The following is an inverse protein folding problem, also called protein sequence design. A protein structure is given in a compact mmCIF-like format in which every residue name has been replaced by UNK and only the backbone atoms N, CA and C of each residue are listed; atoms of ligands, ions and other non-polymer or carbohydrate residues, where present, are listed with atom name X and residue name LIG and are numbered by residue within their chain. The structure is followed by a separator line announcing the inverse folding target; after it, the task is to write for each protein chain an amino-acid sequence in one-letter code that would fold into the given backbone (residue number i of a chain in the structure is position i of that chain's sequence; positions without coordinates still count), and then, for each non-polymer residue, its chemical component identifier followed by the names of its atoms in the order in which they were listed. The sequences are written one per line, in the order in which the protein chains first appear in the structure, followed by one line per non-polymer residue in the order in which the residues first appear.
data_IF_210635425666
#
_entry.id   IF_210635425666
#
_cell.length_a   1.000
_cell.length_b   1.000
_cell.length_c   1.000
_cell.angle_alpha   90.00
_cell.angle_beta   90.00
_cell.angle_gamma   90.00
#
_symmetry.space_group_name_H-M   'P 1'
#
loop_
_entity.id
_entity.type
_entity.pdbx_description
1 polymer ?
#
# COMPACT_ATOMS: atom_id res chain seq x y z
N UNK A 1 -13.38 -22.62 -8.54
CA UNK A 1 -14.43 -21.08 -8.34
C UNK A 1 -13.26 -20.12 -9.06
N UNK A 2 -13.81 -19.27 -9.33
CA UNK A 2 -12.35 -18.00 -9.11
C UNK A 2 -12.90 -17.30 -7.94
N UNK A 3 -11.72 -16.38 -7.17
CA UNK A 3 -12.24 -15.48 -6.04
C UNK A 3 -13.28 -14.48 -7.43
N UNK A 4 -13.85 -14.41 -6.46
CA UNK A 4 -14.34 -12.90 -7.17
C UNK A 4 -13.93 -11.44 -6.87
N UNK A 5 -13.75 -10.66 -8.19
CA UNK A 5 -13.01 -8.83 -7.94
C UNK A 5 -13.51 -8.36 -6.32
N UNK A 6 -12.56 -7.88 -5.84
CA UNK A 6 -12.74 -6.89 -4.52
C UNK A 6 -13.63 -5.68 -5.42
N UNK A 7 -14.90 -5.41 -4.87
CA UNK A 7 -15.63 -4.51 -5.13
C UNK A 7 -15.38 -3.26 -4.50
N UNK A 8 -15.56 -1.96 -5.17
CA UNK A 8 -15.19 -1.10 -4.50
C UNK A 8 -15.77 -0.56 -2.74
N UNK A 9 -16.52 -1.35 -2.32
CA UNK A 9 -17.05 -1.55 -1.03
C UNK A 9 -15.78 -2.49 -0.17
N UNK A 10 -15.52 -2.87 -0.54
CA UNK A 10 -14.43 -3.89 -0.05
C UNK A 10 -13.11 -2.91 0.04
N UNK A 11 -12.76 -2.37 -0.84
CA UNK A 11 -11.50 -1.56 -1.09
C UNK A 11 -11.82 -0.64 0.16
N UNK A 12 -13.22 0.14 0.49
CA UNK A 12 -13.28 1.12 1.06
C UNK A 12 -13.21 0.50 2.81
N UNK A 13 -13.90 -0.20 3.17
CA UNK A 13 -14.02 -1.05 3.76
C UNK A 13 -12.54 -1.78 4.63
N UNK A 14 -11.60 -2.05 3.82
CA UNK A 14 -10.27 -2.28 4.19
C UNK A 14 -9.26 -1.37 4.49
N UNK A 15 -9.95 0.06 3.84
CA UNK A 15 -9.37 1.08 3.93
C UNK A 15 -9.65 1.77 5.62
N UNK A 16 -10.83 1.84 5.72
CA UNK A 16 -11.27 2.09 6.85
C UNK A 16 -10.96 1.51 8.56
N UNK A 17 -10.58 0.10 7.98
CA UNK A 17 -10.44 -0.97 9.14
C UNK A 17 -8.70 -0.60 9.98
N UNK A 18 -8.85 -0.31 10.56
CA UNK A 18 -7.82 0.64 11.42
C UNK A 18 -6.46 -0.71 11.62
N UNK A 19 -6.67 -1.98 11.69
CA UNK A 19 -5.63 -3.24 11.87
C UNK A 19 -4.97 -3.27 11.07
N UNK A 20 -5.63 -2.84 9.35
CA UNK A 20 -4.50 -2.47 7.95
C UNK A 20 -3.51 -1.30 7.88
N UNK A 21 -3.17 -0.71 9.40
CA UNK A 21 -2.57 0.66 9.20
C UNK A 21 -2.45 0.55 10.69
N UNK A 22 -0.75 0.64 10.91
CA UNK A 22 0.39 0.29 11.09
C UNK A 22 0.87 1.31 11.72
N UNK A 23 0.92 1.99 12.97
CA UNK A 23 2.32 3.07 13.68
C UNK A 23 1.40 4.60 12.74
N UNK A 24 -0.18 4.02 12.45
CA UNK A 24 -0.76 5.01 12.02
C UNK A 24 -0.86 5.35 10.01
N UNK A 25 0.05 4.91 9.86
CA UNK A 25 0.39 5.45 8.27
C UNK A 25 1.10 4.13 7.70
N UNK A 26 1.23 2.68 7.97
CA UNK A 26 2.04 1.69 7.09
C UNK A 26 1.23 1.11 6.91
N UNK A 27 0.73 0.72 5.60
CA UNK A 27 -0.67 -0.07 5.02
C UNK A 27 0.13 -1.79 4.64
N UNK A 28 -0.87 -2.49 5.36
CA UNK A 28 -0.82 -3.90 5.29
C UNK A 28 -1.95 -4.85 5.16
N UNK A 29 -2.32 -5.15 4.46
CA UNK A 29 -3.58 -5.69 4.13
C UNK A 29 -3.39 -7.00 2.80
N UNK A 30 -2.84 -8.20 3.23
CA UNK A 30 -2.68 -9.47 2.55
C UNK A 30 -4.22 -9.67 1.68
N UNK A 31 -5.09 -9.50 1.63
CA UNK A 31 -6.46 -9.24 1.17
C UNK A 31 -6.79 -8.28 -0.44
N UNK A 32 -6.09 -7.36 0.03
CA UNK A 32 -5.55 -6.15 -0.73
C UNK A 32 -5.01 -6.15 -1.95
N UNK A 33 -4.66 -6.69 -3.45
CA UNK A 33 -3.96 -6.95 -4.24
C UNK A 33 -3.24 -5.87 -5.02
N UNK A 34 -3.92 -4.29 -4.83
CA UNK A 34 -3.54 -3.53 -5.48
C UNK A 34 -2.05 -3.18 -4.83
N UNK A 35 -1.01 -2.72 -5.92
CA UNK A 35 -0.11 -2.14 -6.03
C UNK A 35 0.84 -0.86 -4.76
N UNK A 36 -0.16 0.27 -5.06
CA UNK A 36 -0.55 1.50 -4.36
C UNK A 36 -1.56 1.79 -3.95
N UNK A 37 -2.35 1.14 -2.68
CA UNK A 37 -3.49 1.99 -2.49
C UNK A 37 -3.01 2.89 -1.92
N UNK A 38 -4.39 4.43 -1.80
CA UNK A 38 -4.14 5.42 -1.30
C UNK A 38 -3.59 5.13 0.21
N UNK A 39 -3.33 6.65 0.73
CA UNK A 39 -2.96 6.82 1.96
C UNK A 39 -3.89 7.12 3.07
N UNK A 40 -3.54 6.47 4.05
CA UNK A 40 -5.37 6.71 4.95
C UNK A 40 -5.65 7.99 4.64
N UNK A 41 -5.03 9.45 4.52
CA UNK A 41 -5.39 10.43 4.42
C UNK A 41 -5.80 10.36 2.43
N UNK A 42 -6.42 10.11 1.94
CA UNK A 42 -6.57 9.96 0.31
C UNK A 42 -6.03 11.17 -0.46
N UNK A 43 -6.05 12.48 -0.17
CA UNK A 43 -5.06 13.08 -0.45
C UNK A 43 -3.82 13.58 -0.38
N UNK A 44 -3.43 12.82 0.41
CA UNK A 44 -1.88 12.78 0.91
C UNK A 44 -1.21 11.42 -0.16
N UNK A 45 -1.94 11.34 -1.04
CA UNK A 45 -1.88 10.06 -2.51
C UNK A 45 -1.29 9.00 -2.15
N UNK A 46 -0.29 8.03 -2.67
CA UNK A 46 -0.36 6.36 -2.43
C UNK A 46 0.73 6.07 -1.40
N UNK A 47 0.23 4.93 -1.23
CA UNK A 47 1.43 4.30 0.06
C UNK A 47 1.38 2.49 -0.53
N UNK A 48 2.78 2.31 0.07
CA UNK A 48 2.80 0.68 -0.03
C UNK A 48 2.28 -0.24 0.74
N UNK A 49 1.55 -1.20 0.27
CA UNK A 49 1.02 -2.29 0.95
C UNK A 49 2.06 -3.09 0.92
N UNK A 50 2.90 -2.97 2.27
CA UNK A 50 3.47 -3.85 2.54
C UNK A 50 2.87 -5.79 2.86
N UNK A 51 1.63 -6.05 2.78
CA UNK A 51 1.26 -7.54 2.72
C UNK A 51 1.49 -8.37 1.00
N UNK A 52 1.95 -7.06 0.09
CA UNK A 52 2.29 -7.43 -1.30
C UNK A 52 3.30 -7.40 -2.10
N UNK A 53 4.19 -8.37 -1.76
CA UNK A 53 5.41 -8.82 -2.49
C UNK A 53 5.82 -7.73 -3.56
N UNK A 54 5.08 -7.39 -4.69
CA UNK A 54 5.39 -6.32 -5.80
C UNK A 54 5.28 -5.35 -5.55
N UNK A 55 4.59 -4.67 -4.37
CA UNK A 55 4.19 -3.36 -3.92
C UNK A 55 5.70 -3.16 -3.04
N UNK A 56 6.60 -4.15 -2.19
CA UNK A 56 7.58 -3.77 -1.86
C UNK A 56 8.77 -3.54 -2.60
N UNK A 57 8.67 -5.01 -3.97
CA UNK A 57 9.51 -4.48 -5.01
C UNK A 57 9.83 -3.32 -5.91
N UNK A 58 8.51 -2.35 -5.70
CA UNK A 58 8.54 -1.32 -6.00
C UNK A 58 9.26 -0.16 -5.16
N UNK A 59 9.20 -0.26 -4.25
CA UNK A 59 9.71 0.62 -3.14
C UNK A 59 11.19 0.23 -2.92
N UNK A 60 11.45 -0.51 -2.78
CA UNK A 60 13.20 -1.14 -2.74
C UNK A 60 14.00 -0.16 -3.93
N UNK A 61 13.78 -0.49 -5.42
CA UNK A 61 14.18 0.65 -6.18
C UNK A 61 14.33 2.58 -6.31
N UNK A 62 13.06 2.85 -6.13
CA UNK A 62 12.27 3.81 -5.69
C UNK A 62 13.56 4.38 -3.80
N UNK A 63 13.67 3.97 -3.20
CA UNK A 63 14.71 4.33 -1.66
C UNK A 63 16.16 4.03 -2.00
N UNK A 64 16.31 2.67 -3.02
CA UNK A 64 17.82 3.23 -3.42
C UNK A 64 18.26 4.70 -4.50
N UNK A 65 17.55 4.49 -5.37
CA UNK A 65 17.44 6.08 -6.23
C UNK A 65 17.20 7.52 -5.25
N UNK A 66 16.47 7.53 -3.75
CA UNK A 66 16.56 8.39 -3.02
C UNK A 66 17.82 8.83 -2.30
N UNK A 67 18.49 7.49 -2.05
CA UNK A 67 19.58 7.75 -1.46
C UNK A 67 20.87 7.96 -1.89
N UNK A 68 20.82 7.98 -3.45
CA UNK A 68 21.67 8.15 -4.50
C UNK A 68 21.71 10.07 -4.88
N UNK A 69 20.28 9.91 -5.25
CA UNK A 69 19.87 11.54 -5.22
C UNK A 69 20.76 12.71 -3.77
N UNK A 70 20.36 12.15 -2.68
CA UNK A 70 20.51 13.31 -1.94
C UNK A 70 21.86 13.07 -0.82
N UNK A 71 23.03 11.03 -1.47
CA UNK A 71 24.17 11.03 -0.59
C UNK A 71 24.99 11.63 -2.00
N UNK A 72 24.89 12.69 -2.87
CA UNK A 72 25.17 13.59 -4.16
C UNK A 72 25.86 15.26 -3.00
#
# INVERSE_FOLDING_TARGET
MKPEKPTQEDYDNWHKDPNNWYLGCFYYNPKDKRLMPPKRIKWMGLTVNFANPYSVLLLVPFLIIVVLVLSK
#
